data_IF_812182366372
#
_entry.id   IF_812182366372
#
_cell.length_a   1.000
_cell.length_b   1.000
_cell.length_c   1.000
_cell.angle_alpha   90.00
_cell.angle_beta   90.00
_cell.angle_gamma   90.00
#
_symmetry.space_group_name_H-M   'P 1'
#
loop_
_entity.id
_entity.type
_entity.pdbx_description
1 polymer ?
#
# COMPACT_ATOMS: atom_id res chain seq x y z
N UNK A 1 4.08 -3.22 -46.54
CA UNK A 1 4.25 -3.09 -45.39
C UNK A 1 2.43 -3.25 -45.06
N UNK A 2 1.98 -2.08 -45.73
CA UNK A 2 0.34 -2.50 -45.63
C UNK A 2 -0.36 -3.54 -46.15
N UNK A 3 0.01 -4.43 -46.75
CA UNK A 3 -0.78 -5.95 -47.14
C UNK A 3 -0.48 -6.54 -45.77
N UNK A 4 1.09 -6.73 -45.15
CA UNK A 4 1.15 -7.77 -44.20
C UNK A 4 0.27 -6.79 -43.13
N UNK A 5 0.31 -5.83 -42.73
CA UNK A 5 -0.92 -5.02 -41.10
C UNK A 5 -2.00 -5.61 -41.46
N UNK A 6 -2.63 -5.36 -42.93
CA UNK A 6 -3.79 -6.09 -43.20
C UNK A 6 -4.18 -7.48 -42.72
N UNK A 7 -2.79 -8.41 -43.31
CA UNK A 7 -3.18 -9.81 -42.89
C UNK A 7 -2.78 -10.10 -41.69
N UNK A 8 -2.39 -9.32 -40.87
CA UNK A 8 -2.14 -9.35 -39.22
C UNK A 8 -3.43 -8.85 -38.43
N UNK A 9 -3.87 -8.05 -39.27
CA UNK A 9 -5.38 -7.36 -38.67
C UNK A 9 -6.20 -8.15 -38.85
N UNK A 10 -6.36 -9.14 -40.07
CA UNK A 10 -7.46 -10.10 -40.22
C UNK A 10 -6.90 -11.12 -39.41
N UNK A 11 -5.90 -11.64 -38.95
CA UNK A 11 -5.83 -12.98 -38.20
C UNK A 11 -6.31 -12.47 -36.46
N UNK A 12 -5.94 -11.27 -36.08
CA UNK A 12 -6.11 -10.61 -34.89
C UNK A 12 -7.28 -9.54 -34.70
N UNK A 13 -8.72 -10.07 -35.07
CA UNK A 13 -9.18 -9.02 -35.25
C UNK A 13 -9.93 -8.57 -33.92
N UNK A 14 -9.55 -9.14 -32.94
CA UNK A 14 -10.07 -8.28 -31.31
C UNK A 14 -8.75 -7.55 -31.19
N UNK A 15 -7.76 -7.13 -31.76
CA UNK A 15 -6.67 -6.32 -31.51
C UNK A 15 -6.83 -5.10 -32.16
N UNK A 16 -6.66 -3.74 -31.02
CA UNK A 16 -7.16 -2.68 -31.08
C UNK A 16 -5.85 -1.77 -32.14
N UNK A 17 -6.81 -1.19 -33.71
CA UNK A 17 -6.21 -0.81 -34.85
C UNK A 17 -6.31 0.62 -34.91
N UNK A 18 -5.43 0.71 -33.77
CA UNK A 18 -5.20 2.14 -33.93
C UNK A 18 -3.96 2.90 -33.15
N UNK A 19 -3.46 4.49 -33.68
CA UNK A 19 -2.05 4.50 -33.47
C UNK A 19 -1.84 5.82 -32.43
N UNK A 20 -3.04 5.75 -31.41
CA UNK A 20 -3.37 6.46 -30.45
C UNK A 20 -3.61 5.80 -29.41
N UNK A 21 -3.24 5.76 -28.13
CA UNK A 21 -3.25 5.15 -26.90
C UNK A 21 -4.92 4.87 -26.09
N UNK A 22 -5.39 5.89 -26.29
CA UNK A 22 -7.01 6.06 -26.13
C UNK A 22 -8.16 5.38 -26.85
N UNK A 23 -7.88 4.81 -27.89
CA UNK A 23 -8.78 3.77 -28.31
C UNK A 23 -8.83 2.59 -28.20
N UNK A 24 -7.83 1.95 -27.62
CA UNK A 24 -8.14 0.38 -27.25
C UNK A 24 -9.51 0.27 -26.23
N UNK A 25 -10.14 -0.37 -27.06
CA UNK A 25 -11.24 -0.97 -26.29
C UNK A 25 -11.30 -1.83 -25.02
N UNK A 26 -12.43 -1.73 -24.12
CA UNK A 26 -12.14 -1.99 -22.62
C UNK A 26 -11.95 -3.57 -22.95
N UNK A 27 -13.08 -4.37 -23.42
CA UNK A 27 -12.90 -5.38 -24.15
C UNK A 27 -11.93 -6.15 -24.24
N UNK A 28 -10.82 -5.57 -24.90
CA UNK A 28 -9.37 -6.29 -25.30
C UNK A 28 -8.62 -5.82 -23.74
N UNK A 29 -8.57 -4.41 -23.29
CA UNK A 29 -7.67 -4.36 -22.01
C UNK A 29 -7.76 -5.10 -20.80
N UNK A 30 -8.94 -5.15 -20.36
CA UNK A 30 -10.14 -5.77 -19.50
C UNK A 30 -9.41 -6.34 -19.06
N UNK A 31 -9.53 -7.68 -19.86
CA UNK A 31 -8.98 -9.14 -19.43
C UNK A 31 -7.62 -9.22 -18.85
N UNK A 32 -6.90 -8.47 -19.76
CA UNK A 32 -5.45 -8.35 -20.15
C UNK A 32 -4.99 -7.84 -18.40
N UNK A 33 -5.61 -6.83 -17.61
CA UNK A 33 -5.17 -5.67 -16.89
C UNK A 33 -5.63 -6.88 -15.45
N UNK A 34 -7.29 -7.42 -16.15
CA UNK A 34 -7.53 -8.64 -14.72
C UNK A 34 -6.34 -9.66 -14.71
N UNK A 35 -5.97 -10.13 -15.74
CA UNK A 35 -4.81 -11.18 -16.03
C UNK A 35 -3.79 -10.47 -15.10
N UNK A 36 -2.37 -9.46 -15.22
CA UNK A 36 -1.75 -8.95 -15.03
C UNK A 36 -1.89 -8.83 -13.58
N UNK A 37 -3.26 -8.78 -12.62
CA UNK A 37 -3.32 -8.34 -11.44
C UNK A 37 -3.46 -9.19 -10.75
N UNK A 38 -4.47 -10.41 -11.57
CA UNK A 38 -4.54 -11.91 -10.43
C UNK A 38 -3.54 -12.02 -10.61
N UNK A 39 -2.21 -12.40 -11.58
CA UNK A 39 -0.75 -13.03 -11.45
C UNK A 39 0.33 -12.39 -10.56
N UNK A 40 0.38 -11.34 -10.55
CA UNK A 40 0.28 -10.24 -9.12
C UNK A 40 0.09 -10.59 -7.80
N UNK A 41 -1.09 -10.61 -7.78
CA UNK A 41 -1.65 -11.09 -6.63
C UNK A 41 -1.25 -12.55 -6.16
N UNK A 42 -1.45 -13.87 -7.28
CA UNK A 42 -0.71 -14.35 -6.48
C UNK A 42 0.76 -14.78 -6.39
N UNK A 43 1.66 -13.93 -7.31
CA UNK A 43 2.76 -13.91 -6.84
C UNK A 43 3.10 -13.53 -5.36
N UNK A 44 2.54 -12.32 -5.17
CA UNK A 44 2.16 -11.30 -3.71
C UNK A 44 2.44 -12.66 -2.64
N UNK A 45 0.82 -13.33 -2.92
CA UNK A 45 0.69 -14.67 -2.06
C UNK A 45 1.47 -15.67 -1.42
N UNK A 46 2.10 -16.07 -2.96
CA UNK A 46 3.17 -17.08 -2.79
C UNK A 46 4.40 -16.34 -1.83
N UNK A 47 4.95 -15.51 -2.36
CA UNK A 47 5.95 -14.89 -2.09
C UNK A 47 5.81 -14.65 -0.15
N UNK A 48 4.64 -14.15 0.47
CA UNK A 48 4.57 -14.09 1.50
C UNK A 48 4.41 -15.46 2.52
N UNK A 49 4.42 -16.89 1.47
CA UNK A 49 4.45 -18.52 2.20
C UNK A 49 5.97 -18.82 1.78
N UNK A 50 6.66 -18.09 0.98
CA UNK A 50 7.66 -18.93 0.64
C UNK A 50 9.23 -17.68 1.39
N UNK A 51 8.85 -17.12 1.28
CA UNK A 51 10.06 -16.04 1.93
C UNK A 51 9.90 -15.37 2.84
N UNK A 52 8.74 -15.29 3.42
CA UNK A 52 8.23 -14.31 5.13
C UNK A 52 8.27 -15.69 6.02
N UNK A 53 9.26 -15.55 5.87
CA UNK A 53 9.89 -17.74 7.12
C UNK A 53 9.47 -16.81 8.45
N UNK A 54 10.63 -15.62 8.45
CA UNK A 54 10.69 -15.11 10.10
C UNK A 54 10.00 -13.70 9.94
N UNK A 55 8.69 -13.39 10.58
CA UNK A 55 7.92 -11.90 10.73
C UNK A 55 8.64 -11.23 12.07
N UNK A 56 9.29 -10.46 11.87
CA UNK A 56 9.47 -8.86 12.80
C UNK A 56 8.83 -9.03 13.77
N UNK A 57 9.24 -9.05 15.17
CA UNK A 57 8.58 -9.74 16.44
C UNK A 57 7.91 -8.31 16.29
N UNK A 58 7.88 -6.54 15.80
CA UNK A 58 6.90 -6.01 15.53
C UNK A 58 5.66 -5.91 15.00
N UNK A 59 5.64 -6.72 14.01
CA UNK A 59 4.37 -6.81 13.40
C UNK A 59 3.60 -8.02 14.26
N UNK A 60 4.19 -8.61 15.24
CA UNK A 60 2.82 -9.33 16.26
C UNK A 60 1.88 -8.44 16.70
N UNK A 61 0.52 -9.40 17.29
CA UNK A 61 -0.66 -8.49 17.26
C UNK A 61 -0.30 -8.06 18.92
N UNK A 62 0.32 -8.77 19.38
CA UNK A 62 0.85 -8.12 20.84
C UNK A 62 1.61 -7.22 21.12
N UNK A 63 2.76 -7.11 20.04
CA UNK A 63 3.59 -5.61 19.76
C UNK A 63 2.63 -4.50 19.83
N UNK A 64 2.00 -4.75 18.52
CA UNK A 64 1.08 -3.50 17.78
C UNK A 64 0.19 -3.11 19.10
N UNK A 65 -0.98 -4.33 20.04
CA UNK A 65 -1.75 -3.52 21.05
C UNK A 65 -0.91 -3.10 22.10
N UNK A 66 0.47 -3.49 22.21
CA UNK A 66 1.09 -2.51 23.36
C UNK A 66 1.37 -1.48 22.63
N UNK A 67 2.00 -1.38 21.44
CA UNK A 67 2.05 0.26 20.94
C UNK A 67 1.06 1.24 20.71
N UNK A 68 -0.28 0.40 20.72
CA UNK A 68 -1.65 1.34 20.69
C UNK A 68 -1.62 2.26 22.04
N UNK A 69 -1.54 1.33 23.42
CA UNK A 69 -2.18 1.60 24.78
C UNK A 69 -0.51 2.55 24.75
N UNK A 70 0.50 2.52 24.40
CA UNK A 70 1.79 3.64 24.86
C UNK A 70 0.90 4.86 24.32
N UNK A 71 0.13 4.73 23.16
CA UNK A 71 -0.42 6.28 22.05
C UNK A 71 1.02 6.84 21.48
N UNK A 72 0.41 8.08 21.41
CA UNK A 72 1.48 8.64 20.88
C UNK A 72 2.33 9.50 21.77
N UNK A 73 2.86 8.61 22.38
CA UNK A 73 3.97 9.68 23.65
C UNK A 73 5.23 8.95 23.35
N UNK A 74 6.34 9.19 23.40
CA UNK A 74 7.63 8.85 23.16
C UNK A 74 8.00 8.65 24.61
N UNK A 75 9.01 7.81 25.32
CA UNK A 75 9.31 7.69 26.41
C UNK A 75 11.07 8.20 26.10
N UNK A 76 11.42 9.15 26.79
CA UNK A 76 12.65 9.49 26.90
C UNK A 76 13.49 9.08 28.15
N UNK A 77 14.69 8.38 27.37
CA UNK A 77 15.79 8.16 29.02
C UNK A 77 15.81 9.24 29.73
N UNK A 78 16.31 10.17 29.73
CA UNK A 78 17.39 11.46 30.26
C UNK A 78 16.14 12.45 30.21
N UNK A 79 14.74 12.47 29.95
CA UNK A 79 13.99 13.72 29.97
C UNK A 79 12.50 13.25 29.67
N UNK A 80 11.25 13.93 30.41
CA UNK A 80 10.29 13.88 30.46
C UNK A 80 9.52 13.57 29.16
N UNK A 81 8.80 12.41 29.37
CA UNK A 81 7.87 12.04 28.17
C UNK A 81 7.28 12.84 27.40
N UNK A 82 7.21 13.14 26.03
CA UNK A 82 6.54 13.94 24.78
C UNK A 82 6.09 13.16 24.18
N UNK A 83 4.93 14.03 23.48
CA UNK A 83 4.04 13.29 22.46
C UNK A 83 4.36 13.33 21.39
N UNK A 84 4.23 12.20 20.69
CA UNK A 84 4.78 12.27 19.08
C UNK A 84 3.82 12.48 18.15
N UNK A 85 4.02 13.38 17.15
CA UNK A 85 3.52 13.77 16.08
C UNK A 85 2.20 15.02 16.69
N UNK A 86 2.30 15.87 17.52
CA UNK A 86 1.44 16.54 18.37
C UNK A 86 0.03 17.11 17.37
N UNK A 87 0.68 17.57 16.07
CA UNK A 87 -0.11 17.90 14.75
C UNK A 87 -1.03 17.29 14.48
N UNK A 88 -0.43 15.99 14.00
CA UNK A 88 -1.68 14.74 13.38
C UNK A 88 -2.35 14.24 14.42
N UNK A 89 -1.94 14.55 15.52
CA UNK A 89 -2.80 13.77 16.60
C UNK A 89 -3.48 15.52 17.47
N UNK A 90 -3.60 16.25 16.83
CA UNK A 90 -4.50 17.28 17.44
C UNK A 90 -4.27 17.67 19.06
N UNK A 91 -3.33 17.37 19.46
CA UNK A 91 -2.61 17.54 20.98
C UNK A 91 -2.60 18.85 21.34
N UNK A 92 -3.46 20.07 22.09
CA UNK A 92 -3.13 21.27 22.04
C UNK A 92 -2.00 21.50 22.59
N UNK A 93 -1.67 22.80 22.45
CA UNK A 93 -0.28 23.15 22.25
C UNK A 93 -0.30 23.94 23.66
N UNK A 94 -1.14 23.90 24.98
CA UNK A 94 -1.05 24.50 25.78
C UNK A 94 -1.17 23.34 26.75
N UNK A 95 -0.64 21.55 25.69
CA UNK A 95 -0.46 20.87 26.88
C UNK A 95 1.19 20.80 26.78
N UNK A 96 1.81 20.79 27.26
CA UNK A 96 3.26 20.73 27.27
C UNK A 96 4.23 19.26 27.53
N UNK A 97 3.36 18.28 28.47
CA UNK A 97 3.71 16.67 28.43
C UNK A 97 2.56 15.89 28.63
N UNK A 98 2.73 14.54 28.52
CA UNK A 98 1.71 13.67 28.84
C UNK A 98 1.45 13.69 30.61
N UNK A 99 2.46 14.05 31.08
CA UNK A 99 2.05 14.05 32.68
C UNK A 99 1.16 15.34 33.35
N UNK A 100 0.89 16.59 32.46
CA UNK A 100 0.07 17.44 32.63
C UNK A 100 -1.26 17.47 32.54
N UNK A 101 -1.73 16.12 31.73
CA UNK A 101 -2.80 15.91 31.85
C UNK A 101 -3.77 14.95 32.74
N UNK A 102 -2.73 14.80 33.54
CA UNK A 102 -3.32 14.25 35.16
C UNK A 102 -4.02 14.92 36.14
N UNK A 103 -3.36 16.54 36.03
CA UNK A 103 -3.75 17.46 36.32
C UNK A 103 -4.37 18.51 36.37
N UNK A 104 -4.96 18.25 35.10
CA UNK A 104 -6.63 18.75 34.43
C UNK A 104 -7.78 17.88 34.65
#
# INVERSE_FOLDING_TARGET
>A
MQAQLERWAAEHPTAPRTGRFFEVPFSYLGPRLAGGIAVAGLAWYANSLLFWTYKPETLSPEFRAEAKKIGAVAQRMNAPPVYLNPFSNRIPGSVLGPEDIKDM
#
